data_IF_249342517896
#
_entry.id   IF_249342517896
#
_cell.length_a   1.000
_cell.length_b   1.000
_cell.length_c   1.000
_cell.angle_alpha   90.00
_cell.angle_beta   90.00
_cell.angle_gamma   90.00
#
_symmetry.space_group_name_H-M   'P 1'
#
loop_
_entity.id
_entity.type
_entity.pdbx_description
1 polymer ?
#
# COMPACT_ATOMS: atom_id res chain seq x y z
N UNK A 1 -14.19 8.66 -38.69
CA UNK A 1 -14.79 7.74 -37.22
C UNK A 1 -15.01 8.63 -36.68
N UNK A 2 -16.26 9.27 -35.28
CA UNK A 2 -15.87 9.65 -34.48
C UNK A 2 -15.14 8.76 -33.66
N UNK A 3 -13.99 9.54 -32.93
CA UNK A 3 -13.53 9.12 -31.94
C UNK A 3 -14.40 9.18 -30.78
N UNK A 4 -15.20 8.32 -30.35
CA UNK A 4 -16.13 8.72 -29.03
C UNK A 4 -15.20 8.85 -27.88
N UNK A 5 -15.37 9.37 -27.11
CA UNK A 5 -14.82 9.97 -25.66
C UNK A 5 -15.24 8.98 -24.81
N UNK A 6 -14.58 7.47 -24.28
CA UNK A 6 -14.97 6.67 -23.47
C UNK A 6 -15.10 7.66 -21.92
N UNK A 7 -16.31 7.47 -21.46
CA UNK A 7 -16.48 7.85 -19.95
C UNK A 7 -15.77 7.47 -19.35
N UNK A 8 -15.10 7.64 -18.03
CA UNK A 8 -14.69 7.50 -17.01
C UNK A 8 -15.92 6.63 -15.83
N UNK A 9 -15.97 5.33 -16.44
CA UNK A 9 -16.41 4.62 -15.23
C UNK A 9 -15.91 4.25 -13.70
N UNK A 10 -16.78 5.17 -12.79
CA UNK A 10 -16.21 4.81 -11.18
C UNK A 10 -16.41 3.96 -10.44
N UNK A 11 -15.16 3.23 -10.00
CA UNK A 11 -15.21 1.95 -9.37
C UNK A 11 -14.73 1.88 -8.05
N UNK A 12 -14.71 1.31 -7.26
CA UNK A 12 -14.42 1.26 -5.61
C UNK A 12 -14.30 -0.02 -5.78
N UNK A 13 -13.72 -0.47 -4.18
CA UNK A 13 -12.94 -1.13 -3.34
C UNK A 13 -12.96 -1.62 -1.85
N UNK A 14 -13.45 -2.82 -1.41
CA UNK A 14 -13.66 -3.12 -0.02
C UNK A 14 -12.52 -4.19 0.02
N UNK A 15 -11.50 -3.97 1.21
CA UNK A 15 -10.64 -4.20 1.43
C UNK A 15 -11.26 -5.50 2.89
N UNK A 16 -11.07 -6.82 2.62
CA UNK A 16 -11.16 -8.17 3.58
C UNK A 16 -9.94 -8.44 4.30
N UNK A 17 -9.56 -8.34 5.86
CA UNK A 17 -8.91 -8.68 5.90
C UNK A 17 -8.52 -10.43 6.13
N UNK A 18 -7.28 -10.78 5.82
CA UNK A 18 -6.95 -12.41 5.52
C UNK A 18 -6.03 -12.39 6.56
N UNK A 19 -6.29 -13.29 7.83
CA UNK A 19 -4.78 -13.67 8.03
C UNK A 19 -4.07 -14.95 7.51
N UNK A 20 -2.97 -14.70 7.81
CA UNK A 20 -1.89 -16.28 7.37
C UNK A 20 -1.82 -17.26 8.34
N UNK A 21 -2.01 -16.51 9.73
CA UNK A 21 -1.47 -17.50 10.55
C UNK A 21 0.07 -17.29 11.31
N UNK A 22 0.71 -16.04 10.38
CA UNK A 22 2.50 -16.33 10.49
C UNK A 22 2.60 -15.23 11.24
N UNK A 23 3.57 -15.21 12.05
CA UNK A 23 4.13 -13.73 13.65
C UNK A 23 5.82 -13.88 13.39
N UNK A 24 5.70 -12.42 13.66
CA UNK A 24 7.01 -12.57 14.22
C UNK A 24 7.47 -11.61 16.03
N UNK A 25 8.10 -12.51 16.48
CA UNK A 25 7.99 -11.83 17.84
C UNK A 25 9.46 -10.77 18.14
N UNK A 26 10.06 -10.97 16.97
CA UNK A 26 11.50 -9.96 17.06
C UNK A 26 11.85 -9.36 15.68
N UNK A 27 12.87 -8.89 15.47
CA UNK A 27 13.42 -8.39 14.27
C UNK A 27 13.95 -9.47 13.29
N UNK A 28 14.77 -10.54 13.82
CA UNK A 28 15.21 -11.46 13.11
C UNK A 28 14.23 -12.54 12.33
N UNK A 29 12.76 -12.37 13.02
CA UNK A 29 11.94 -13.53 12.77
C UNK A 29 11.21 -12.26 11.75
N UNK A 30 11.23 -11.33 12.38
CA UNK A 30 10.66 -10.31 11.40
C UNK A 30 11.12 -10.14 9.85
N UNK A 31 12.40 -10.12 9.46
CA UNK A 31 13.12 -10.12 8.58
C UNK A 31 12.63 -11.35 8.08
N UNK A 32 13.08 -12.64 8.45
CA UNK A 32 12.90 -14.10 7.29
C UNK A 32 11.48 -13.76 7.42
N UNK A 33 10.44 -13.95 7.96
CA UNK A 33 8.95 -13.43 7.45
C UNK A 33 8.41 -12.54 6.74
N UNK A 34 9.35 -11.34 6.39
CA UNK A 34 9.31 -10.82 5.00
C UNK A 34 9.50 -11.15 4.09
N UNK A 35 11.03 -11.98 4.13
CA UNK A 35 11.87 -12.75 3.25
C UNK A 35 10.98 -13.72 2.43
N UNK A 36 9.46 -14.62 3.09
CA UNK A 36 9.30 -15.40 3.00
C UNK A 36 7.46 -15.20 2.50
N UNK A 37 7.19 -13.83 2.39
CA UNK A 37 5.90 -13.70 2.67
C UNK A 37 5.71 -13.63 0.77
N UNK A 38 4.56 -13.80 0.69
CA UNK A 38 4.04 -13.37 -0.68
C UNK A 38 3.87 -11.99 -0.71
N UNK A 39 3.92 -11.11 -1.98
CA UNK A 39 3.69 -10.25 -2.32
C UNK A 39 2.20 -9.43 -1.82
N UNK A 40 0.86 -9.91 -1.83
CA UNK A 40 0.15 -9.79 -0.93
C UNK A 40 0.19 -9.25 0.42
N UNK A 41 0.90 -10.08 0.83
CA UNK A 41 1.81 -9.66 2.29
C UNK A 41 2.50 -8.54 2.45
N UNK A 42 3.10 -7.94 1.76
CA UNK A 42 3.99 -6.54 1.59
C UNK A 42 3.13 -6.19 1.18
N UNK A 43 1.94 -6.06 0.17
CA UNK A 43 1.45 -5.07 -0.67
C UNK A 43 0.48 -4.55 0.72
N UNK A 44 -0.22 -5.64 1.13
CA UNK A 44 -1.15 -5.26 2.26
C UNK A 44 -0.70 -4.17 3.97
N UNK A 45 0.86 -4.70 3.82
CA UNK A 45 1.31 -4.05 4.94
C UNK A 45 2.69 -2.73 4.61
N UNK A 46 2.32 -2.16 3.29
CA UNK A 46 2.82 -1.05 2.87
C UNK A 46 1.77 -0.24 2.40
N UNK A 47 1.46 -0.92 0.96
CA UNK A 47 0.26 -0.02 0.00
C UNK A 47 -0.84 0.54 0.42
N UNK A 48 -1.42 -0.69 1.02
CA UNK A 48 -2.48 -0.59 1.93
C UNK A 48 -3.04 0.36 2.92
N UNK A 49 -1.70 0.66 3.33
CA UNK A 49 -1.54 1.40 4.70
C UNK A 49 -2.32 2.33 4.87
N UNK A 50 -2.29 3.51 4.11
CA UNK A 50 -3.05 4.79 4.20
C UNK A 50 -4.53 4.72 4.12
N UNK A 51 -4.92 3.54 3.42
CA UNK A 51 -6.76 2.91 3.37
C UNK A 51 -7.13 2.63 4.58
N UNK A 52 -6.10 2.37 5.73
CA UNK A 52 -6.74 1.66 7.13
C UNK A 52 -7.26 3.26 8.04
N UNK A 53 -7.34 3.86 7.37
CA UNK A 53 -7.42 5.62 8.15
C UNK A 53 -6.78 5.68 9.51
N UNK A 54 -5.28 5.40 9.55
CA UNK A 54 -4.64 5.33 10.13
C UNK A 54 -3.91 7.10 10.36
N UNK A 55 -4.13 7.37 12.12
CA UNK A 55 -2.90 8.17 12.39
C UNK A 55 -1.87 8.38 11.96
N UNK A 56 -0.72 9.09 11.98
CA UNK A 56 0.46 9.00 11.67
C UNK A 56 1.87 9.32 11.88
N UNK A 57 2.87 8.58 12.80
CA UNK A 57 3.76 8.68 12.86
C UNK A 57 4.51 7.79 12.07
N UNK A 58 4.48 7.17 11.90
CA UNK A 58 4.93 5.64 10.40
C UNK A 58 4.40 5.41 9.25
N UNK A 59 4.76 5.01 8.33
CA UNK A 59 3.96 4.72 7.13
C UNK A 59 4.03 3.69 6.59
N UNK A 60 4.26 3.08 7.16
CA UNK A 60 3.57 1.12 7.17
C UNK A 60 4.25 0.34 8.08
N UNK A 61 3.30 -0.60 8.42
CA UNK A 61 3.04 -1.60 9.62
C UNK A 61 4.25 -2.01 9.91
N UNK A 62 5.35 -1.95 9.48
CA UNK A 62 6.66 -2.73 9.86
C UNK A 62 7.15 -1.63 10.32
N UNK A 63 7.24 -0.05 9.89
CA UNK A 63 7.89 0.79 10.74
C UNK A 63 6.98 1.04 12.18
N UNK A 64 5.73 1.15 11.95
CA UNK A 64 5.01 1.26 12.98
C UNK A 64 5.06 0.08 14.35
N UNK A 65 5.26 -0.86 13.79
CA UNK A 65 5.94 -2.41 14.72
C UNK A 65 7.31 -2.29 15.61
N UNK A 66 8.31 -1.58 14.22
CA UNK A 66 9.29 -1.40 15.00
C UNK A 66 9.67 -0.48 16.01
N UNK A 67 8.66 0.49 15.75
CA UNK A 67 8.82 1.90 16.66
C UNK A 67 8.02 2.01 17.47
N UNK A 68 6.59 1.25 17.87
CA UNK A 68 5.76 1.59 18.76
C UNK A 68 6.15 0.22 19.95
N UNK A 69 6.54 -0.69 18.95
CA UNK A 69 6.38 -2.24 19.79
C UNK A 69 7.97 -2.76 20.11
N UNK A 70 8.76 -2.51 19.26
CA UNK A 70 10.03 -2.91 19.40
C UNK A 70 10.73 -1.19 19.99
N UNK A 71 10.26 -0.79 20.47
CA UNK A 71 10.87 0.91 20.73
C UNK A 71 12.43 1.12 19.68
N UNK A 72 12.33 0.82 18.45
CA UNK A 72 13.06 1.06 17.44
C UNK A 72 13.30 2.19 16.81
N UNK A 73 12.90 2.83 17.48
CA UNK A 73 13.08 4.35 16.67
C UNK A 73 13.44 4.84 15.62
N UNK A 74 15.04 4.34 15.31
CA UNK A 74 16.03 4.55 14.37
C UNK A 74 15.15 3.79 13.05
N UNK A 75 15.51 2.37 13.41
CA UNK A 75 14.63 1.60 12.57
C UNK A 75 14.02 1.99 11.66
N UNK A 76 12.72 2.39 12.60
CA UNK A 76 11.06 2.44 12.57
C UNK A 76 11.30 3.93 11.65
N UNK A 77 12.48 4.99 11.45
CA UNK A 77 12.31 5.68 10.75
C UNK A 77 13.03 5.37 9.24
N UNK A 78 14.02 5.01 9.33
CA UNK A 78 14.26 3.91 7.95
C UNK A 78 13.40 3.25 6.91
N UNK A 79 12.48 2.70 7.66
CA UNK A 79 11.65 2.06 7.41
C UNK A 79 10.36 2.68 6.71
N UNK A 80 10.43 4.03 7.37
CA UNK A 80 9.23 4.81 6.78
C UNK A 80 9.77 5.44 5.76
N UNK A 81 11.06 5.86 5.44
CA UNK A 81 11.41 5.99 3.99
C UNK A 81 11.46 5.52 2.91
N UNK A 82 10.89 4.31 3.46
CA UNK A 82 10.67 3.55 2.04
C UNK A 82 9.00 3.75 1.66
N UNK A 83 8.97 4.83 0.53
CA UNK A 83 8.17 4.96 -0.45
C UNK A 83 7.64 3.48 -1.77
N UNK A 84 6.44 3.02 -1.32
CA UNK A 84 6.44 1.69 -2.12
C UNK A 84 5.80 2.40 -2.87
N UNK A 85 5.06 3.61 -3.40
CA UNK A 85 4.62 4.43 -5.01
C UNK A 85 5.77 4.48 -6.09
N UNK A 86 6.95 4.52 -5.56
CA UNK A 86 7.99 4.84 -6.33
C UNK A 86 8.74 4.00 -6.94
N UNK A 87 8.51 2.43 -6.75
CA UNK A 87 9.34 1.60 -6.71
C UNK A 87 8.22 0.64 -7.46
N UNK A 88 8.88 0.02 -8.72
CA UNK A 88 8.58 -0.73 -9.18
C UNK A 88 7.34 -1.87 -9.04
N UNK A 89 7.72 -3.22 -8.19
CA UNK A 89 7.14 -3.51 -7.55
C UNK A 89 7.34 -4.04 -6.06
N UNK A 90 6.34 -4.72 -5.88
CA UNK A 90 6.25 -5.41 -4.21
C UNK A 90 7.39 -5.81 -4.00
N UNK A 91 8.21 -6.55 -4.81
CA UNK A 91 9.72 -6.95 -5.08
C UNK A 91 10.83 -6.07 -4.36
N UNK A 92 10.78 -4.81 -5.17
CA UNK A 92 11.80 -3.62 -4.82
C UNK A 92 11.33 -2.61 -3.32
N UNK A 93 10.01 -3.07 -3.03
CA UNK A 93 9.99 -3.18 -1.89
C UNK A 93 10.62 -4.06 -0.46
N UNK A 94 10.04 -5.19 -0.94
CA UNK A 94 10.72 -6.17 0.16
C UNK A 94 12.23 -6.14 0.30
N UNK A 95 12.93 -6.09 -0.61
CA UNK A 95 14.62 -5.97 -0.70
C UNK A 95 15.00 -4.75 0.42
N UNK A 96 14.06 -3.48 -0.10
CA UNK A 96 14.74 -2.49 0.70
C UNK A 96 14.61 -2.69 1.90
N UNK A 97 12.90 -3.57 2.59
CA UNK A 97 12.69 -3.95 3.84
C UNK A 97 13.97 -4.56 4.28
N UNK A 98 13.88 -5.73 3.76
CA UNK A 98 15.07 -6.52 4.44
C UNK A 98 16.30 -5.68 4.47
N UNK A 99 16.50 -4.99 2.90
CA UNK A 99 18.00 -4.42 3.19
C UNK A 99 18.27 -3.16 4.97
N UNK A 100 17.23 -2.52 4.76
CA UNK A 100 17.42 -1.29 5.95
C UNK A 100 17.36 -2.56 7.49
N UNK A 101 16.61 -3.44 7.46
CA UNK A 101 16.70 -4.24 8.71
C UNK A 101 17.87 -5.51 9.24
N UNK A 102 18.73 -5.31 8.16
CA UNK A 102 19.80 -6.48 8.01
C UNK A 102 20.77 -5.00 7.84
N UNK A 103 20.51 -4.27 7.72
CA UNK A 103 21.42 -2.85 7.98
C UNK A 103 21.55 -2.45 9.51
N UNK A 104 20.23 -2.75 10.18
CA UNK A 104 20.03 -2.26 11.28
C UNK A 104 20.71 -3.59 12.53
N UNK A 105 20.57 -4.88 12.36
CA UNK A 105 21.17 -5.96 12.66
C UNK A 105 22.96 -6.08 12.56
N UNK A 106 23.40 -4.94 11.53
CA UNK A 106 24.51 -5.35 11.51
C UNK A 106 25.44 -4.08 12.06
N UNK A 107 25.08 -3.24 12.49
CA UNK A 107 25.27 -1.94 13.45
C UNK A 107 25.15 -1.96 14.77
N UNK A 108 23.55 -2.71 15.18
CA UNK A 108 23.43 -2.84 16.40
C UNK A 108 22.95 -4.03 16.91
N UNK A 109 23.07 -4.86 18.08
CA UNK A 109 22.59 -5.78 19.04
C UNK A 109 21.16 -6.08 18.82
N UNK A 110 20.54 -6.99 18.42
CA UNK A 110 19.56 -7.65 17.92
C UNK A 110 18.52 -7.11 19.21
N UNK A 111 16.78 -6.47 19.19
CA UNK A 111 16.34 -6.16 19.87
C UNK A 111 15.62 -7.36 20.95
N UNK A 112 15.17 -7.32 22.12
CA UNK A 112 14.76 -8.05 22.78
C UNK A 112 13.43 -8.50 22.07
N UNK A 113 12.89 -9.75 22.29
CA UNK A 113 11.79 -10.60 21.34
C UNK A 113 10.39 -9.62 22.56
N UNK A 114 9.42 -9.34 21.98
CA UNK A 114 8.43 -8.42 22.41
C UNK A 114 7.40 -9.48 23.47
N UNK A 115 6.50 -8.82 24.54
CA UNK A 115 6.02 -8.97 25.07
C UNK A 115 5.02 -9.87 24.45
N UNK A 116 4.57 -11.15 24.77
CA UNK A 116 3.22 -12.31 24.52
C UNK A 116 2.10 -11.17 24.26
N UNK A 117 1.10 -11.53 22.77
CA UNK A 117 0.29 -10.75 22.19
C UNK A 117 0.79 -9.45 21.56
N UNK A 118 2.13 -8.84 21.31
CA UNK A 118 1.87 -7.53 20.16
C UNK A 118 3.31 -8.35 19.45
N UNK A 119 3.47 -9.32 19.08
CA UNK A 119 3.65 -10.31 18.25
C UNK A 119 3.26 -9.45 16.45
N UNK A 120 4.17 -8.94 15.44
CA UNK A 120 4.00 -8.87 14.18
C UNK A 120 3.44 -9.67 13.54
N UNK A 121 2.06 -9.66 13.12
CA UNK A 121 0.49 -10.49 12.46
C UNK A 121 1.22 -9.95 11.09
N UNK A 122 1.15 -11.59 10.09
CA UNK A 122 1.75 -11.16 8.67
C UNK A 122 0.03 -11.45 8.38
N UNK A 123 -0.37 -10.52 8.04
CA UNK A 123 -1.73 -10.17 7.32
C UNK A 123 -1.76 -10.22 5.61
N UNK A 124 -2.72 -10.23 4.66
CA UNK A 124 -3.33 -10.47 3.37
C UNK A 124 -4.51 -9.37 3.55
N UNK A 125 -4.46 -8.86 2.26
CA UNK A 125 -5.88 -8.30 1.97
C UNK A 125 -6.40 -9.00 0.55
N UNK A 126 -7.73 -9.74 0.67
CA UNK A 126 -8.34 -9.70 -0.53
C UNK A 126 -9.46 -8.59 -0.95
N UNK A 127 -9.14 -7.87 -1.87
CA UNK A 127 -10.19 -6.89 -2.65
C UNK A 127 -11.20 -6.78 -2.95
N UNK A 128 -12.38 -6.84 -3.13
CA UNK A 128 -13.26 -6.86 -3.74
C UNK A 128 -13.52 -5.51 -4.40
N UNK A 129 -13.50 -5.56 -5.66
CA UNK A 129 -13.88 -4.02 -6.61
C UNK A 129 -15.17 -4.50 -7.46
N UNK A 130 -15.87 -3.27 -8.01
CA UNK A 130 -17.16 -3.28 -8.16
C UNK A 130 -17.65 -1.79 -8.57
N UNK A 131 -18.62 -1.69 -9.81
CA UNK A 131 -18.64 -0.51 -10.23
C UNK A 131 -19.90 0.58 -9.33
N UNK A 132 -19.55 1.68 -9.00
CA UNK A 132 -20.50 2.74 -8.22
C UNK A 132 -21.33 3.24 -9.06
N UNK A 133 -21.51 3.03 -10.26
CA UNK A 133 -22.79 3.13 -10.93
C UNK A 133 -22.35 5.19 -11.20
N UNK A 134 -21.64 5.57 -11.49
CA UNK A 134 -21.27 6.86 -12.15
C UNK A 134 -20.29 7.04 -12.76
N UNK A 135 -20.09 7.78 -13.72
CA UNK A 135 -19.83 7.48 -14.97
C UNK A 135 -19.51 9.55 -15.27
N UNK A 136 -18.16 9.64 -15.81
CA UNK A 136 -17.49 11.54 -15.97
C UNK A 136 -17.26 10.80 -17.25
N UNK A 137 -18.07 11.93 -17.94
CA UNK A 137 -17.93 12.57 -19.33
C UNK A 137 -16.81 13.44 -20.09
N UNK A 138 -16.26 14.48 -18.51
CA UNK A 138 -15.87 14.93 -19.16
C UNK A 138 -14.89 16.10 -17.56
N UNK A 139 -14.08 16.75 -17.65
CA UNK A 139 -13.22 17.40 -16.43
C UNK A 139 -14.38 17.79 -15.51
N UNK A 140 -15.51 18.61 -15.99
CA UNK A 140 -16.26 19.04 -14.70
C UNK A 140 -17.23 18.52 -13.68
N UNK A 141 -17.74 17.00 -14.58
CA UNK A 141 -18.13 16.01 -14.13
C UNK A 141 -17.74 15.30 -13.19
N UNK A 142 -16.25 14.87 -13.94
CA UNK A 142 -14.79 14.19 -13.06
C UNK A 142 -14.43 15.01 -11.33
N UNK A 143 -14.81 16.45 -11.28
CA UNK A 143 -14.57 17.24 -10.36
C UNK A 143 -15.85 17.18 -9.24
N UNK A 144 -16.65 17.10 -9.59
CA UNK A 144 -17.57 17.17 -8.81
C UNK A 144 -17.55 15.61 -8.64
N UNK A 145 -17.55 14.89 -8.91
CA UNK A 145 -17.61 13.27 -8.48
C UNK A 145 -16.89 12.82 -7.75
N UNK A 146 -15.59 13.32 -7.89
CA UNK A 146 -14.24 13.46 -6.95
C UNK A 146 -14.66 14.02 -5.55
N UNK A 147 -15.29 15.27 -5.55
CA UNK A 147 -15.45 15.85 -4.53
C UNK A 147 -16.72 14.81 -3.05
N UNK A 148 -17.53 14.20 -3.68
CA UNK A 148 -18.49 13.50 -3.73
C UNK A 148 -18.07 11.97 -3.18
N UNK A 149 -17.92 11.48 -4.06
CA UNK A 149 -17.66 9.64 -4.11
C UNK A 149 -16.51 9.02 -2.95
N UNK A 150 -16.87 7.90 -2.57
CA UNK A 150 -15.99 7.49 -1.23
C UNK A 150 -14.82 7.58 -1.10
N UNK A 151 -13.99 7.66 -0.59
CA UNK A 151 -12.39 7.35 -0.34
C UNK A 151 -11.92 6.17 -1.38
N UNK A 152 -12.27 5.05 -0.84
CA UNK A 152 -12.17 4.01 -1.47
C UNK A 152 -12.32 3.65 -3.05
N UNK A 153 -13.00 4.55 -3.99
CA UNK A 153 -12.95 4.72 -4.90
C UNK A 153 -11.86 5.66 -5.26
N UNK A 154 -11.61 6.85 -5.02
CA UNK A 154 -10.22 7.82 -4.85
C UNK A 154 -8.77 6.59 -4.76
N UNK A 155 -9.11 5.86 -3.30
CA UNK A 155 -8.00 4.93 -3.46
C UNK A 155 -7.90 4.21 -4.52
N UNK A 156 -8.79 3.47 -5.37
CA UNK A 156 -8.79 2.53 -6.19
C UNK A 156 -7.96 2.61 -7.04
N UNK A 157 -8.57 4.52 -7.83
CA UNK A 157 -8.22 4.81 -9.07
C UNK A 157 -7.09 5.75 -9.04
N UNK A 158 -6.56 6.01 -7.70
CA UNK A 158 -4.98 6.98 -8.11
C UNK A 158 -4.02 6.31 -7.31
N UNK A 159 -4.29 5.29 -6.26
CA UNK A 159 -3.31 4.70 -5.44
C UNK A 159 -3.22 3.03 -6.24
N UNK A 160 -4.22 2.11 -6.03
CA UNK A 160 -4.10 0.82 -6.41
C UNK A 160 -3.86 0.98 -7.97
N UNK A 161 -4.46 1.76 -8.69
CA UNK A 161 -4.28 1.58 -10.07
C UNK A 161 -2.88 1.84 -10.94
N UNK A 162 -1.73 2.16 -9.81
CA UNK A 162 -0.13 2.32 -10.49
C UNK A 162 0.14 0.61 -9.99
N UNK A 163 -0.54 0.10 -9.43
CA UNK A 163 0.37 -1.26 -9.37
C UNK A 163 -0.81 -1.94 -10.11
N UNK A 164 -1.98 -1.80 -10.20
CA UNK A 164 -2.74 -3.09 -11.41
C UNK A 164 -2.95 -2.23 -12.47
N UNK A 165 -2.41 -2.21 -13.02
CA UNK A 165 -1.68 -1.48 -14.54
C UNK A 165 -0.24 -1.64 -14.87
N UNK A 166 0.71 -2.60 -14.31
CA UNK A 166 1.98 -2.87 -14.18
C UNK A 166 2.96 -1.20 -14.75
N UNK A 167 1.86 -0.44 -14.56
CA UNK A 167 3.17 0.98 -15.33
C UNK A 167 3.75 1.66 -14.25
N UNK A 168 3.60 1.82 -13.02
CA UNK A 168 4.04 2.09 -12.27
C UNK A 168 3.98 3.46 -11.38
N UNK A 169 3.42 4.24 -12.76
CA UNK A 169 3.58 5.67 -12.24
C UNK A 169 2.01 6.60 -12.66
N UNK A 170 1.57 6.29 -13.71
CA UNK A 170 -0.30 6.85 -13.76
C UNK A 170 -1.38 5.86 -13.65
N UNK A 171 -1.41 6.99 -12.87
CA UNK A 171 -3.18 6.51 -12.31
C UNK A 171 -4.83 6.70 -13.34
N UNK A 172 -5.18 5.58 -13.03
CA UNK A 172 -6.67 5.80 -14.05
C UNK A 172 -7.09 7.31 -14.35
N UNK A 173 -7.06 8.37 -13.35
CA UNK A 173 -7.44 9.38 -13.70
C UNK A 173 -6.56 10.31 -14.24
N UNK A 174 -4.95 10.40 -14.28
CA UNK A 174 -4.29 10.78 -15.15
C UNK A 174 -4.35 10.07 -16.33
N UNK A 175 -4.38 8.47 -16.65
CA UNK A 175 -4.66 7.94 -18.04
C UNK A 175 -5.71 8.37 -18.54
N UNK A 176 -6.57 8.36 -18.15
CA UNK A 176 -8.10 9.25 -18.69
C UNK A 176 -8.21 10.45 -19.29
N UNK A 177 -7.46 11.54 -18.10
CA UNK A 177 -7.32 12.56 -19.18
C UNK A 177 -6.15 12.79 -19.94
N UNK A 178 -5.27 11.97 -20.29
CA UNK A 178 -4.86 11.54 -21.12
C UNK A 178 -5.26 11.61 -22.79
N UNK A 179 -5.77 10.65 -22.20
CA UNK A 179 -5.68 9.90 -23.62
C UNK A 179 -7.70 9.42 -23.79
N UNK A 180 -8.26 9.77 -23.07
CA UNK A 180 -10.35 9.59 -22.70
C UNK A 180 -11.21 11.10 -23.37
N UNK A 181 -9.72 12.11 -23.03
CA UNK A 181 -11.15 13.70 -23.23
C UNK A 181 -10.77 14.11 -24.87
N UNK A 182 -10.66 13.07 -26.20
CA UNK A 182 -10.42 13.39 -27.29
C UNK A 182 -9.97 14.55 -27.60
N UNK A 183 -8.44 14.77 -27.68
CA UNK A 183 -8.23 15.70 -28.52
C UNK A 183 -7.47 15.31 -30.13
#
# INVERSE_FOLDING_TARGET
>A
MEIGIEPFEFMQCVSILKSTGKFAKNLGELRTLISESGDESIFHHTHQYFIKGLILEYTNDFAEWAGATLEERALAERLSCIDPYILKSVSEVRKKLIREIDGFLADFPEPRDVLTGNEFYLNETVSLVFPVGVTAENLEELLIIVEHIDKSSIYYHFFDSRFRLGEGVVDDFSRWIEHGLGK
#
